data_IF_680018617862
#
_entry.id   IF_680018617862
#
_cell.length_a   1.000
_cell.length_b   1.000
_cell.length_c   1.000
_cell.angle_alpha   90.00
_cell.angle_beta   90.00
_cell.angle_gamma   90.00
#
_symmetry.space_group_name_H-M   'P 1'
#
loop_
_entity.id
_entity.type
_entity.pdbx_description
1 polymer ?
#
# COMPACT_ATOMS: atom_id res chain seq x y z
N UNK A 1 6.43 6.25 -0.04
CA UNK A 1 6.34 7.76 0.04
C UNK A 1 7.24 9.01 0.15
N UNK A 2 8.40 8.61 0.12
CA UNK A 2 9.24 9.97 0.12
C UNK A 2 9.12 10.73 -1.26
N UNK A 3 9.34 9.56 -2.02
CA UNK A 3 8.69 10.03 -3.73
C UNK A 3 7.28 10.31 -4.29
N UNK A 4 6.38 10.42 -3.71
CA UNK A 4 5.12 10.72 -3.47
C UNK A 4 4.97 12.11 -3.03
N UNK A 5 5.97 12.47 -2.10
CA UNK A 5 6.17 13.92 -1.15
C UNK A 5 6.64 14.73 -2.50
N UNK A 6 7.87 14.30 -3.44
CA UNK A 6 8.56 15.03 -4.38
C UNK A 6 7.82 15.23 -5.26
N UNK A 7 7.10 14.11 -5.61
CA UNK A 7 5.66 14.25 -7.33
C UNK A 7 4.90 15.08 -6.86
N UNK A 8 4.30 15.36 -5.60
CA UNK A 8 3.68 16.90 -5.26
C UNK A 8 4.14 17.88 -4.92
N UNK A 9 5.71 18.15 -5.21
CA UNK A 9 5.53 19.69 -5.01
C UNK A 9 5.35 19.92 -6.36
N UNK A 10 5.85 19.57 -7.87
CA UNK A 10 5.14 19.78 -8.82
C UNK A 10 3.55 20.84 -9.00
N UNK A 11 3.02 19.96 -8.73
CA UNK A 11 1.30 20.09 -8.42
C UNK A 11 1.27 21.79 -7.31
N UNK A 12 2.00 21.80 -6.37
CA UNK A 12 2.12 22.60 -4.94
C UNK A 12 2.67 24.05 -5.99
N UNK A 13 3.40 23.91 -7.13
CA UNK A 13 4.18 25.24 -7.74
C UNK A 13 2.97 25.32 -8.54
N UNK A 14 2.14 24.71 -9.56
CA UNK A 14 1.48 25.08 -10.32
C UNK A 14 0.02 26.08 -9.35
N UNK A 15 0.04 25.30 -8.32
CA UNK A 15 -0.93 25.98 -7.53
C UNK A 15 -0.62 26.87 -6.84
N UNK A 16 0.31 27.28 -6.60
CA UNK A 16 0.97 28.92 -6.18
C UNK A 16 0.60 29.66 -6.53
N UNK A 17 0.33 29.91 -8.01
CA UNK A 17 -0.02 31.23 -9.21
C UNK A 17 -1.30 31.64 -8.52
N UNK A 18 -2.36 30.57 -8.07
CA UNK A 18 -3.47 31.10 -7.75
C UNK A 18 -3.70 31.52 -6.20
N UNK A 19 -2.06 31.28 -5.47
CA UNK A 19 -2.19 32.32 -4.33
C UNK A 19 -1.30 33.32 -4.12
N UNK A 20 -1.18 33.86 -5.59
CA UNK A 20 -0.59 35.32 -6.08
C UNK A 20 1.17 35.05 -6.14
N UNK A 21 1.57 33.98 -6.38
CA UNK A 21 2.69 33.76 -6.23
C UNK A 21 3.29 33.76 -7.60
N UNK A 22 4.15 34.57 -8.24
CA UNK A 22 4.86 34.24 -9.53
C UNK A 22 6.45 33.17 -9.10
N UNK A 23 6.05 32.22 -9.82
CA UNK A 23 7.02 31.57 -10.36
C UNK A 23 7.64 31.08 -11.44
N UNK A 24 9.40 31.57 -11.85
CA UNK A 24 10.31 31.12 -12.81
C UNK A 24 10.25 29.95 -13.56
N UNK A 25 11.33 29.69 -13.83
CA UNK A 25 11.66 28.81 -14.39
C UNK A 25 11.61 27.17 -13.30
N UNK A 26 11.20 26.08 -13.69
CA UNK A 26 11.26 25.09 -12.52
C UNK A 26 11.83 23.85 -13.44
N UNK A 27 12.86 23.41 -12.68
CA UNK A 27 13.83 22.07 -13.22
C UNK A 27 13.65 21.07 -12.00
N UNK A 28 13.02 19.67 -12.25
CA UNK A 28 13.46 18.91 -11.30
C UNK A 28 15.06 17.65 -11.88
N UNK A 29 15.48 17.94 -10.34
CA UNK A 29 16.97 16.76 -10.61
C UNK A 29 16.53 15.54 -9.79
N UNK A 30 16.32 14.69 -10.64
CA UNK A 30 15.88 13.05 -10.32
C UNK A 30 16.76 12.45 -9.93
N UNK A 31 18.35 13.00 -9.83
CA UNK A 31 19.36 12.34 -9.82
C UNK A 31 20.00 12.55 -8.04
N UNK A 32 19.40 13.69 -7.71
CA UNK A 32 19.57 14.93 -6.43
C UNK A 32 18.48 14.32 -5.90
N UNK A 33 17.26 14.08 -6.07
CA UNK A 33 15.63 13.58 -5.50
C UNK A 33 16.08 11.66 -4.65
N UNK A 34 16.83 11.09 -6.14
CA UNK A 34 17.59 9.52 -5.20
C UNK A 34 18.24 9.66 -4.59
N UNK A 35 19.68 10.10 -4.08
CA UNK A 35 20.41 10.55 -3.48
C UNK A 35 19.99 10.99 -2.55
N UNK A 36 19.22 12.40 -2.17
CA UNK A 36 18.57 12.60 -1.09
C UNK A 36 17.86 11.29 -0.48
N UNK A 37 16.74 10.61 -0.80
CA UNK A 37 16.03 9.27 -0.31
C UNK A 37 16.84 8.27 0.13
N UNK A 38 17.97 7.92 -0.87
CA UNK A 38 18.45 7.01 -0.74
C UNK A 38 19.39 7.36 1.19
N UNK A 39 19.87 7.99 1.40
CA UNK A 39 20.42 9.16 2.33
C UNK A 39 19.74 9.05 3.90
N UNK A 40 18.44 9.31 3.16
CA UNK A 40 17.60 9.37 4.59
C UNK A 40 17.06 7.50 4.88
N UNK A 41 17.00 6.71 3.61
CA UNK A 41 16.90 5.41 4.15
C UNK A 41 17.71 4.32 4.98
N UNK A 42 19.27 4.83 4.59
CA UNK A 42 20.84 4.54 5.08
C UNK A 42 20.36 4.84 6.62
N UNK A 43 19.98 6.31 7.12
CA UNK A 43 19.89 6.56 8.74
C UNK A 43 18.72 5.71 8.84
N UNK A 44 17.95 5.36 8.54
CA UNK A 44 16.15 4.85 9.23
C UNK A 44 17.17 3.50 9.71
N UNK A 45 17.78 2.40 8.21
CA UNK A 45 18.12 1.57 8.34
C UNK A 45 19.42 1.31 9.39
N UNK A 46 19.87 2.35 9.37
CA UNK A 46 21.32 2.15 10.69
C UNK A 46 20.31 1.99 12.28
N UNK A 47 19.49 3.10 12.33
CA UNK A 47 18.17 3.54 13.73
C UNK A 47 17.73 2.35 13.88
N UNK A 48 17.05 1.28 13.04
CA UNK A 48 16.62 0.27 13.68
C UNK A 48 17.71 -0.73 13.78
N UNK A 49 18.77 -1.13 13.22
CA UNK A 49 19.93 -1.80 13.63
C UNK A 49 20.41 -1.57 14.84
N UNK A 50 20.69 -0.17 15.49
CA UNK A 50 21.01 0.00 16.38
C UNK A 50 19.76 -0.34 17.53
N UNK A 51 18.58 -0.29 17.03
CA UNK A 51 17.53 -0.67 18.13
C UNK A 51 17.58 -2.01 18.42
N UNK A 52 18.15 -2.43 17.61
CA UNK A 52 17.79 -3.97 17.88
C UNK A 52 19.15 -4.30 18.71
N UNK A 53 20.16 -3.78 18.32
CA UNK A 53 21.69 -4.44 19.00
C UNK A 53 21.33 -3.75 20.48
N UNK A 54 20.86 -2.84 20.39
CA UNK A 54 20.55 -2.22 22.43
C UNK A 54 19.24 -3.06 23.04
N UNK A 55 18.69 -3.64 22.45
CA UNK A 55 17.57 -4.70 22.86
C UNK A 55 18.11 -6.16 22.72
N UNK A 56 19.66 -6.14 22.59
CA UNK A 56 20.02 -7.33 23.36
C UNK A 56 20.09 -8.48 22.22
N UNK A 57 19.63 -8.24 20.70
CA UNK A 57 19.17 -8.72 19.52
C UNK A 57 20.73 -9.36 19.31
N UNK A 58 21.38 -9.87 18.54
CA UNK A 58 22.50 -10.51 17.44
C UNK A 58 21.69 -10.27 16.01
N UNK A 59 22.46 -9.52 15.30
CA UNK A 59 22.09 -9.28 14.18
C UNK A 59 23.57 -10.03 13.43
N UNK A 60 22.81 -10.83 11.98
CA UNK A 60 23.54 -12.10 11.25
C UNK A 60 23.24 -11.83 10.12
N UNK A 61 24.21 -10.97 9.64
CA UNK A 61 23.84 -10.41 7.80
C UNK A 61 24.79 -11.83 7.09
N UNK A 62 23.47 -12.17 6.12
CA UNK A 62 23.54 -13.49 5.53
C UNK A 62 22.41 -14.02 5.07
N UNK A 63 22.33 -14.60 4.32
CA UNK A 63 21.25 -15.72 3.99
C UNK A 63 20.69 -16.84 4.38
N UNK A 64 19.68 -17.03 5.53
CA UNK A 64 18.98 -17.83 6.12
C UNK A 64 18.88 -19.08 5.28
N UNK A 65 19.08 -20.54 5.73
CA UNK A 65 18.12 -21.39 5.37
C UNK A 65 17.97 -22.47 5.98
N UNK A 66 16.88 -22.77 6.16
CA UNK A 66 16.18 -24.04 7.27
C UNK A 66 17.00 -25.30 6.35
N UNK A 67 17.80 -26.26 7.92
CA UNK A 67 18.55 -27.23 7.28
C UNK A 67 18.05 -28.34 8.23
N UNK A 68 17.06 -28.31 9.22
CA UNK A 68 16.26 -29.08 9.78
C UNK A 68 15.80 -28.21 10.47
N UNK A 69 14.31 -28.81 11.32
CA UNK A 69 13.46 -28.19 12.44
C UNK A 69 13.77 -27.13 13.65
N UNK A 70 15.15 -27.54 13.60
CA UNK A 70 16.10 -26.15 14.58
C UNK A 70 17.19 -25.69 14.28
N UNK A 71 17.63 -26.31 13.45
CA UNK A 71 19.05 -25.71 12.42
C UNK A 71 18.63 -25.22 11.52
N UNK A 72 19.83 -23.89 11.44
CA UNK A 72 19.29 -22.97 10.27
C UNK A 72 21.34 -22.50 9.92
N UNK A 73 21.17 -22.43 8.91
CA UNK A 73 22.48 -22.18 8.00
C UNK A 73 22.79 -21.18 7.33
N UNK A 74 23.45 -19.94 8.18
CA UNK A 74 23.50 -18.53 7.42
C UNK A 74 24.96 -18.25 6.89
N UNK A 75 25.06 -18.34 5.35
CA UNK A 75 26.49 -18.27 4.47
C UNK A 75 27.52 -19.57 5.53
N UNK A 76 27.24 -20.84 6.37
CA UNK A 76 28.21 -21.21 6.17
C UNK A 76 28.17 -21.25 8.02
N UNK A 77 27.89 -20.43 8.50
CA UNK A 77 27.41 -20.10 10.08
C UNK A 77 26.10 -21.05 10.59
N UNK A 78 26.59 -22.52 11.24
CA UNK A 78 25.35 -23.19 12.03
C UNK A 78 25.19 -22.59 13.51
N UNK A 79 23.56 -22.65 13.25
CA UNK A 79 22.80 -21.73 14.17
C UNK A 79 21.64 -22.96 14.60
N UNK A 80 21.22 -23.10 15.95
CA UNK A 80 20.21 -23.63 16.72
C UNK A 80 19.30 -22.70 17.69
N UNK A 81 18.00 -22.94 17.44
CA UNK A 81 16.77 -22.11 18.19
C UNK A 81 15.88 -23.39 18.36
N UNK A 82 15.53 -22.86 19.67
CA UNK A 82 14.23 -23.49 20.87
C UNK A 82 12.70 -23.02 20.02
N UNK A 83 12.97 -22.28 18.99
CA UNK A 83 12.14 -21.33 18.42
C UNK A 83 12.45 -20.68 17.65
N UNK A 84 11.93 -20.77 16.02
CA UNK A 84 11.89 -20.05 14.74
C UNK A 84 10.63 -19.42 14.27
N UNK A 85 11.11 -17.97 13.68
CA UNK A 85 10.43 -16.50 12.86
C UNK A 85 10.45 -16.81 11.58
N UNK A 86 9.51 -17.39 10.80
CA UNK A 86 9.96 -16.85 9.75
C UNK A 86 8.77 -15.08 8.88
N UNK A 87 10.16 -14.57 8.61
CA UNK A 87 9.46 -12.95 8.24
C UNK A 87 10.14 -12.53 7.27
N UNK A 88 10.35 -13.45 6.26
CA UNK A 88 10.62 -13.39 4.63
C UNK A 88 10.57 -12.56 3.68
N UNK A 89 9.03 -12.34 4.46
CA UNK A 89 8.57 -11.00 3.32
C UNK A 89 7.91 -11.74 1.99
N UNK A 90 7.58 -10.54 0.89
CA UNK A 90 7.54 -11.11 -0.15
C UNK A 90 7.94 -10.64 -1.56
N UNK A 91 8.53 -10.99 -2.60
CA UNK A 91 9.21 -10.37 -3.58
C UNK A 91 8.58 -10.10 -5.05
N UNK A 92 8.43 -9.07 -5.75
CA UNK A 92 8.23 -8.35 -6.95
C UNK A 92 7.93 -9.77 -7.94
N UNK A 93 6.24 -9.80 -8.68
CA UNK A 93 6.20 -10.99 -9.50
C UNK A 93 6.95 -10.15 -10.73
N UNK A 94 7.43 -10.44 -12.00
CA UNK A 94 8.06 -10.06 -12.84
C UNK A 94 7.55 -11.24 -14.27
N UNK A 95 7.11 -10.63 -15.00
CA UNK A 95 6.56 -11.17 -16.27
C UNK A 95 7.74 -11.00 -17.21
N UNK A 96 7.65 -12.10 -18.30
CA UNK A 96 9.04 -12.18 -19.14
C UNK A 96 9.42 -10.88 -19.74
N UNK A 97 10.65 -10.88 -20.12
CA UNK A 97 11.23 -9.84 -21.04
C UNK A 97 12.06 -8.95 -19.92
N UNK A 98 11.81 -7.57 -20.52
CA UNK A 98 12.73 -6.48 -19.70
C UNK A 98 11.66 -5.36 -19.13
N UNK A 99 11.55 -6.02 -18.09
CA UNK A 99 10.59 -5.70 -17.14
C UNK A 99 11.17 -5.25 -15.34
N UNK A 100 11.30 -4.10 -15.21
CA UNK A 100 11.39 -3.46 -13.91
C UNK A 100 10.28 -3.28 -12.66
N UNK A 101 10.57 -3.54 -11.70
CA UNK A 101 9.79 -3.77 -10.93
C UNK A 101 9.41 -2.53 -9.77
N UNK A 102 8.93 -2.77 -8.61
CA UNK A 102 9.20 -1.84 -7.48
C UNK A 102 10.03 -1.77 -6.94
N UNK A 103 11.11 -2.58 -6.86
CA UNK A 103 12.46 -2.66 -6.01
C UNK A 103 13.30 -1.85 -7.16
N UNK A 104 13.73 -2.11 -8.43
CA UNK A 104 14.40 -1.47 -9.89
C UNK A 104 13.89 -0.21 -9.52
N UNK A 105 12.45 0.27 -9.74
CA UNK A 105 12.15 1.89 -9.23
C UNK A 105 12.42 2.83 -8.85
N UNK A 106 13.07 2.37 -7.13
CA UNK A 106 13.59 3.04 -6.69
C UNK A 106 15.19 3.49 -6.53
N UNK A 107 15.86 2.74 -7.18
CA UNK A 107 16.78 2.96 -7.48
C UNK A 107 17.25 3.65 -9.23
N UNK A 108 16.87 3.57 -9.84
CA UNK A 108 16.74 4.24 -11.24
C UNK A 108 18.20 5.95 -11.62
N UNK A 109 18.44 5.25 -12.33
CA UNK A 109 19.87 6.39 -12.50
C UNK A 109 19.01 7.69 -13.08
N UNK A 110 18.47 7.72 -13.89
CA UNK A 110 17.66 9.03 -14.35
C UNK A 110 15.71 8.25 -14.49
N UNK A 111 14.81 9.98 -14.42
CA UNK A 111 13.84 9.81 -14.87
C UNK A 111 13.23 9.14 -16.19
N UNK A 112 12.54 7.95 -16.82
CA UNK A 112 12.25 7.65 -17.85
C UNK A 112 11.56 8.63 -18.57
N UNK A 113 11.34 9.44 -20.01
CA UNK A 113 10.22 10.34 -20.79
C UNK A 113 9.21 9.58 -20.79
N UNK A 114 9.48 8.21 -21.06
CA UNK A 114 8.50 7.49 -21.05
C UNK A 114 8.08 6.17 -20.42
N UNK A 115 7.25 5.87 -19.70
CA UNK A 115 6.96 4.66 -18.98
C UNK A 115 5.56 4.39 -19.00
N UNK A 116 5.92 2.38 -19.39
CA UNK A 116 4.50 1.72 -19.28
C UNK A 116 4.79 1.13 -18.09
N UNK A 117 3.36 0.85 -17.31
CA UNK A 117 3.16 0.25 -16.14
C UNK A 117 2.19 -0.51 -16.15
N UNK A 118 2.38 -1.56 -16.05
CA UNK A 118 1.25 -3.02 -15.98
C UNK A 118 0.81 -3.23 -14.52
N UNK A 119 -0.26 -3.12 -14.13
CA UNK A 119 -0.92 -3.35 -13.01
C UNK A 119 -1.65 -2.18 -12.33
N UNK A 120 -2.89 -2.57 -12.11
CA UNK A 120 -3.63 -0.90 -11.27
C UNK A 120 -3.83 -1.53 -10.07
N UNK A 121 -2.95 -2.03 -9.21
CA UNK A 121 -3.12 -2.23 -7.91
C UNK A 121 -2.40 -0.94 -7.23
N UNK A 122 -2.11 -1.10 -5.86
CA UNK A 122 -2.02 0.07 -5.22
C UNK A 122 -0.10 0.61 -5.28
N UNK A 123 0.91 -0.05 -5.43
CA UNK A 123 1.84 0.03 -6.12
C UNK A 123 1.86 0.68 -7.63
N UNK A 124 1.07 0.10 -8.56
CA UNK A 124 1.00 0.69 -9.97
C UNK A 124 0.48 1.65 -9.86
N UNK A 125 -0.78 2.50 -9.34
CA UNK A 125 -1.37 3.38 -8.78
C UNK A 125 -0.45 4.63 -8.69
N UNK A 126 0.52 4.18 -7.22
CA UNK A 126 1.11 4.82 -6.55
C UNK A 126 2.76 5.11 -7.58
N UNK A 127 2.89 4.23 -8.01
CA UNK A 127 3.94 4.90 -9.26
C UNK A 127 3.64 5.12 -10.30
N UNK A 128 2.14 5.48 -11.00
CA UNK A 128 2.05 6.14 -11.75
C UNK A 128 1.81 7.63 -12.17
N UNK A 129 1.06 8.30 -10.48
CA UNK A 129 1.37 9.27 -10.14
C UNK A 129 2.76 9.99 -9.62
N UNK A 130 3.78 9.33 -9.12
CA UNK A 130 5.08 9.57 -9.05
C UNK A 130 5.72 9.66 -9.79
N UNK A 131 5.77 9.06 -11.08
CA UNK A 131 6.51 9.39 -12.57
C UNK A 131 5.76 10.48 -12.85
N UNK A 132 4.61 10.52 -13.17
CA UNK A 132 3.75 11.43 -13.96
C UNK A 132 3.51 13.08 -12.87
N UNK A 133 3.79 13.20 -11.68
CA UNK A 133 4.28 14.33 -10.71
C UNK A 133 5.57 14.86 -11.50
N UNK A 134 6.49 14.02 -11.17
CA UNK A 134 8.02 14.40 -12.03
C UNK A 134 8.10 14.25 -13.27
N UNK A 135 7.58 14.58 -13.95
CA UNK A 135 7.32 14.65 -15.24
C UNK A 135 7.87 13.57 -16.52
N UNK A 136 7.54 12.54 -16.13
CA UNK A 136 7.59 11.31 -17.08
C UNK A 136 5.86 11.28 -17.95
N UNK A 137 5.75 10.77 -19.37
CA UNK A 137 4.72 10.23 -19.36
C UNK A 137 4.42 8.90 -19.26
N UNK A 138 3.26 8.94 -18.77
CA UNK A 138 2.63 7.21 -18.01
C UNK A 138 1.57 6.93 -18.84
N UNK A 139 1.90 5.74 -19.44
CA UNK A 139 0.91 4.52 -19.60
C UNK A 139 0.86 3.50 -18.31
N UNK A 140 -0.56 3.66 -17.84
CA UNK A 140 -1.42 2.15 -17.00
C UNK A 140 -1.54 1.68 -17.63
N UNK A 141 -1.38 0.00 -17.79
CA UNK A 141 -1.90 -1.04 -18.17
C UNK A 141 -2.65 -1.97 -17.15
N UNK A 142 -3.88 -2.14 -17.75
CA UNK A 142 -4.42 -2.55 -16.52
C UNK A 142 -5.22 -3.26 -16.98
N UNK A 143 -6.12 -4.54 -16.51
CA UNK A 143 -7.15 -5.04 -17.24
C UNK A 143 -8.63 -4.94 -17.40
N UNK A 144 -8.75 -4.46 -16.22
CA UNK A 144 -9.91 -3.77 -15.77
C UNK A 144 -10.16 -2.12 -15.80
N UNK A 145 -11.46 -1.61 -16.56
CA UNK A 145 -11.77 -0.14 -16.52
C UNK A 145 -11.56 0.85 -15.18
N UNK A 146 -11.14 0.15 -14.37
CA UNK A 146 -11.23 0.94 -12.89
C UNK A 146 -10.21 0.26 -12.06
N UNK A 147 -9.08 1.20 -11.56
CA UNK A 147 -8.12 0.84 -10.99
C UNK A 147 -8.47 0.16 -9.42
N UNK A 148 -7.68 -0.23 -8.65
CA UNK A 148 -7.78 -0.72 -7.16
C UNK A 148 -8.57 -1.53 -7.00
N UNK A 149 -8.27 -2.83 -7.73
CA UNK A 149 -9.36 -3.88 -7.47
C UNK A 149 -9.62 -4.52 -5.83
N UNK A 150 -10.88 -4.23 -5.55
CA UNK A 150 -10.53 -4.46 -3.63
C UNK A 150 -11.52 -3.28 -3.57
N UNK A 151 -11.35 -2.05 -3.22
CA UNK A 151 -11.88 -1.08 -2.88
C UNK A 151 -12.93 -1.06 -3.18
N UNK A 152 -13.34 0.14 -2.63
CA UNK A 152 -15.05 0.48 -2.40
C UNK A 152 -15.36 0.73 -3.94
N UNK A 153 -16.21 0.60 -4.71
CA UNK A 153 -16.62 1.60 -6.19
C UNK A 153 -16.12 2.86 -6.21
N UNK A 154 -16.66 3.41 -5.17
CA UNK A 154 -16.85 4.68 -5.33
C UNK A 154 -15.09 5.63 -5.46
N UNK A 155 -14.37 4.60 -4.67
CA UNK A 155 -13.17 5.09 -4.58
C UNK A 155 -12.33 4.90 -5.66
N UNK A 156 -12.41 3.63 -6.32
CA UNK A 156 -12.34 3.07 -7.64
C UNK A 156 -12.41 4.13 -8.86
N UNK A 157 -13.30 4.69 -8.99
CA UNK A 157 -14.05 5.24 -9.70
C UNK A 157 -13.72 7.18 -9.24
N UNK A 158 -13.45 7.44 -8.49
CA UNK A 158 -12.84 8.58 -8.41
C UNK A 158 -11.06 8.63 -8.49
N UNK A 159 -10.57 7.29 -8.14
CA UNK A 159 -8.96 7.43 -8.24
C UNK A 159 -8.32 7.25 -9.87
N UNK A 160 -9.45 6.28 -10.45
CA UNK A 160 -9.47 6.40 -11.87
C UNK A 160 -9.24 7.70 -12.70
N UNK A 161 -10.43 8.54 -12.41
CA UNK A 161 -10.78 9.60 -13.03
C UNK A 161 -9.52 10.37 -13.29
N UNK A 162 -9.18 10.59 -11.62
CA UNK A 162 -8.37 11.71 -11.13
C UNK A 162 -6.53 11.21 -11.95
N UNK A 163 -6.16 9.97 -11.99
CA UNK A 163 -5.45 9.63 -13.19
C UNK A 163 -5.95 10.19 -14.32
N UNK A 164 -6.21 9.88 -14.60
CA UNK A 164 -6.46 10.42 -16.30
C UNK A 164 -6.85 12.52 -16.25
N UNK A 165 -7.11 12.83 -15.34
CA UNK A 165 -6.66 14.36 -15.05
C UNK A 165 -5.35 14.50 -14.62
N UNK A 166 -4.63 13.82 -14.51
CA UNK A 166 -3.63 14.00 -14.07
C UNK A 166 -2.36 13.55 -15.59
N UNK A 167 -3.55 13.34 -16.59
CA UNK A 167 -2.70 12.59 -17.89
C UNK A 167 -1.86 11.64 -18.11
N UNK A 168 -2.26 10.87 -16.74
CA UNK A 168 -2.01 9.41 -17.26
C UNK A 168 -3.05 8.33 -17.97
N UNK A 169 -2.56 7.81 -18.75
CA UNK A 169 -3.46 6.95 -19.45
C UNK A 169 -3.14 5.72 -19.59
N UNK A 170 -4.97 5.45 -19.07
CA UNK A 170 -5.27 3.90 -18.75
C UNK A 170 -5.46 3.79 -20.03
N UNK A 171 -4.69 2.10 -19.89
CA UNK A 171 -4.83 1.39 -21.25
C UNK A 171 -5.91 -0.22 -20.82
N UNK A 172 -6.27 -0.43 -21.04
CA UNK A 172 -7.42 -1.33 -20.61
C UNK A 172 -6.93 -2.81 -21.58
N UNK A 173 -6.19 -3.63 -21.06
CA UNK A 173 -5.83 -4.97 -21.79
C UNK A 173 -5.65 -5.99 -20.87
N UNK A 174 -6.13 -7.23 -21.65
CA UNK A 174 -5.92 -8.47 -21.00
C UNK A 174 -4.60 -9.38 -21.85
N UNK A 175 -3.85 -8.73 -22.83
CA UNK A 175 -2.75 -9.31 -23.61
C UNK A 175 -1.64 -8.80 -23.73
N UNK A 176 -0.86 -8.48 -23.00
CA UNK A 176 0.35 -7.62 -23.21
C UNK A 176 1.44 -8.44 -23.47
N UNK A 177 1.98 -7.59 -24.61
CA UNK A 177 3.68 -8.52 -24.91
C UNK A 177 4.38 -7.19 -25.24
N UNK A 178 5.71 -7.66 -24.81
CA UNK A 178 7.10 -6.75 -24.50
C UNK A 178 7.64 -6.75 -25.81
N UNK A 179 8.10 -5.79 -27.09
CA UNK A 179 8.73 -6.20 -27.80
C UNK A 179 9.58 -4.69 -27.80
N UNK A 180 10.70 -4.88 -27.38
CA UNK A 180 12.02 -4.05 -27.09
C UNK A 180 10.87 -3.35 -26.02
N UNK A 181 11.56 -1.54 -27.12
CA UNK A 181 10.47 -1.02 -26.34
C UNK A 181 9.02 -0.16 -26.94
N UNK A 182 8.67 -1.51 -26.90
CA UNK A 182 6.89 -1.36 -27.31
C UNK A 182 6.21 -2.46 -26.89
N UNK A 183 5.01 -1.18 -25.55
CA UNK A 183 4.26 -2.82 -25.46
C UNK A 183 2.84 -2.93 -26.11
N UNK A 184 2.80 -3.57 -27.03
CA UNK A 184 1.53 -4.48 -27.52
C UNK A 184 0.47 -4.47 -26.71
N UNK A 185 -0.78 -3.72 -26.44
CA UNK A 185 -1.49 -4.02 -25.92
C UNK A 185 -2.99 -4.30 -26.50
N UNK A 186 -3.26 -5.43 -26.51
CA UNK A 186 -4.63 -5.56 -27.55
C UNK A 186 -4.56 -5.18 -29.00
N UNK A 187 -3.81 -5.31 -29.31
CA UNK A 187 -3.62 -4.47 -30.98
C UNK A 187 -3.30 -3.14 -31.06
N UNK A 188 -2.73 -2.62 -29.74
CA UNK A 188 -2.29 -1.38 -29.74
C UNK A 188 -1.04 -1.14 -29.52
N UNK A 189 0.16 -0.57 -30.14
CA UNK A 189 1.81 -0.34 -29.96
C UNK A 189 1.12 0.82 -28.71
N UNK A 190 2.10 0.82 -27.77
CA UNK A 190 2.74 2.04 -27.18
C UNK A 190 4.13 2.08 -27.16
N UNK A 191 4.65 2.75 -27.45
CA UNK A 191 6.18 3.30 -27.09
C UNK A 191 6.63 3.86 -25.72
N UNK A 192 7.75 2.80 -24.96
CA UNK A 192 7.77 3.15 -23.84
C UNK A 192 9.79 3.17 -23.92
N UNK A 193 9.89 4.24 -22.85
CA UNK A 193 11.23 3.75 -22.57
C UNK A 193 11.51 2.58 -21.59
N UNK A 194 10.69 2.89 -20.75
CA UNK A 194 10.95 1.68 -19.81
C UNK A 194 9.43 1.19 -19.46
N UNK A 195 10.14 -0.02 -19.06
CA UNK A 195 8.58 -0.83 -18.25
C UNK A 195 8.33 -1.08 -17.08
N UNK A 196 7.17 -0.80 -16.46
CA UNK A 196 7.22 -1.57 -14.69
C UNK A 196 6.43 -2.44 -14.69
N UNK A 197 6.01 -3.74 -13.90
CA UNK A 197 5.13 -4.32 -13.59
C UNK A 197 5.18 -4.27 -12.10
N UNK A 198 3.70 -3.86 -11.63
CA UNK A 198 3.35 -4.30 -10.40
C UNK A 198 1.89 -5.09 -9.99
N UNK A 199 2.34 -6.18 -10.83
CA UNK A 199 1.36 -7.01 -10.42
C UNK A 199 0.83 -8.33 -9.80
N UNK A 200 1.38 -7.71 -8.56
CA UNK A 200 1.72 -8.26 -7.01
C UNK A 200 2.77 -8.92 -6.79
N UNK A 201 2.90 -9.53 -5.75
CA UNK A 201 4.25 -10.33 -4.74
C UNK A 201 4.31 -11.55 -4.41
N UNK A 202 4.94 -12.72 -4.89
CA UNK A 202 5.12 -14.05 -4.42
C UNK A 202 6.11 -14.07 -3.16
N UNK A 203 5.51 -15.22 -2.29
CA UNK A 203 6.29 -15.21 -0.98
C UNK A 203 7.68 -15.58 -1.34
N UNK A 204 8.38 -14.77 -0.25
CA UNK A 204 9.98 -15.00 -0.19
C UNK A 204 10.56 -16.55 0.50
N UNK A 205 10.01 -17.39 -0.30
CA UNK A 205 9.84 -19.00 0.45
C UNK A 205 10.82 -19.72 -0.62
N UNK A 206 11.34 -19.30 -1.91
CA UNK A 206 12.26 -20.06 -2.62
C UNK A 206 13.69 -20.35 -2.29
N UNK A 207 13.88 -21.63 -1.92
CA UNK A 207 15.29 -22.20 -1.74
C UNK A 207 15.53 -21.62 -0.24
N UNK A 208 14.48 -21.64 0.73
CA UNK A 208 14.47 -21.10 2.36
C UNK A 208 14.65 -22.81 3.08
N UNK A 209 14.40 -23.92 2.73
CA UNK A 209 14.71 -25.00 3.20
C UNK A 209 13.55 -25.51 4.20
N UNK A 210 12.26 -24.62 3.35
CA UNK A 210 10.97 -25.76 4.33
C UNK A 210 10.87 -26.62 4.12
N UNK A 211 11.17 -27.60 3.22
CA UNK A 211 10.61 -29.12 3.21
C UNK A 211 11.98 -29.91 4.48
N UNK A 212 12.69 -29.10 4.12
CA UNK A 212 14.12 -30.03 5.07
C UNK A 212 13.76 -29.66 6.67
N UNK A 213 12.53 -28.94 7.15
CA UNK A 213 12.75 -27.89 7.93
C UNK A 213 10.90 -28.84 8.07
N UNK A 214 10.56 -29.21 7.51
CA UNK A 214 8.97 -30.22 7.56
C UNK A 214 7.67 -29.06 7.88
N UNK A 215 7.72 -27.60 7.50
CA UNK A 215 7.16 -26.34 6.90
C UNK A 215 6.47 -26.82 5.62
N UNK A 216 4.93 -26.96 5.90
CA UNK A 216 4.52 -26.51 4.45
C UNK A 216 4.12 -25.53 4.20
N UNK A 217 3.95 -25.03 3.05
CA UNK A 217 3.79 -24.31 1.67
C UNK A 217 2.28 -24.42 1.24
N UNK A 218 1.47 -23.26 0.93
CA UNK A 218 0.63 -24.04 -0.35
C UNK A 218 1.34 -23.77 -1.21
N UNK A 219 -0.25 -23.99 -2.41
CA UNK A 219 0.43 -24.04 -4.10
C UNK A 219 0.78 -23.07 -4.44
N UNK A 220 0.91 -21.81 -4.04
CA UNK A 220 1.61 -20.45 -4.23
C UNK A 220 2.91 -20.31 -3.52
N UNK A 221 3.00 -20.96 -2.43
CA UNK A 221 4.70 -21.40 -2.09
C UNK A 221 4.23 -20.07 -0.54
N UNK A 222 2.84 -19.97 0.06
CA UNK A 222 2.77 -19.54 0.83
C UNK A 222 2.85 -20.00 2.48
N UNK A 223 3.38 -19.62 3.60
CA UNK A 223 3.17 -20.44 4.73
C UNK A 223 1.64 -20.33 5.31
N UNK A 224 0.84 -21.43 5.41
CA UNK A 224 0.00 -20.95 6.05
C UNK A 224 -0.11 -21.19 7.99
N UNK A 225 -0.58 -20.88 8.36
CA UNK A 225 -0.34 -20.61 10.09
C UNK A 225 -1.78 -20.35 10.17
N UNK A 226 -1.67 -20.54 11.66
CA UNK A 226 -2.83 -20.32 12.49
C UNK A 226 -3.25 -18.50 13.08
N UNK A 227 -4.07 -18.55 14.14
CA UNK A 227 -4.40 -17.29 14.48
C UNK A 227 -3.44 -16.94 15.67
N UNK A 228 -2.25 -17.76 15.89
CA UNK A 228 -1.22 -17.65 16.44
C UNK A 228 -0.28 -17.48 15.98
N UNK A 229 -0.50 -17.32 14.73
CA UNK A 229 1.18 -17.29 13.16
C UNK A 229 1.98 -18.42 13.86
N UNK A 230 1.45 -19.69 14.22
CA UNK A 230 2.21 -20.63 13.84
C UNK A 230 1.99 -21.54 13.07
N UNK A 231 3.07 -21.99 12.00
CA UNK A 231 3.27 -23.17 11.08
C UNK A 231 2.76 -24.65 11.30
N UNK A 232 2.82 -25.67 10.67
CA UNK A 232 2.36 -26.98 11.10
C UNK A 232 3.43 -27.37 11.93
N UNK A 233 4.55 -26.73 12.22
CA UNK A 233 5.23 -27.48 13.04
C UNK A 233 5.24 -26.41 14.24
N UNK A 234 5.27 -27.18 15.59
CA UNK A 234 4.67 -26.34 16.65
C UNK A 234 5.79 -25.11 17.40
N UNK A 235 7.09 -25.28 16.66
CA UNK A 235 7.98 -24.33 17.29
C UNK A 235 8.39 -23.30 16.32
N UNK A 236 7.81 -23.78 15.01
CA UNK A 236 7.94 -22.48 13.83
C UNK A 236 7.26 -21.56 13.74
N UNK A 237 7.22 -20.56 13.52
CA UNK A 237 5.98 -19.04 13.22
C UNK A 237 6.21 -18.82 12.24
N UNK A 238 5.44 -18.08 11.91
CA UNK A 238 5.48 -16.90 10.38
C UNK A 238 4.48 -15.63 10.36
N UNK A 239 5.27 -14.93 10.13
CA UNK A 239 4.54 -13.57 10.17
C UNK A 239 4.96 -12.23 8.89
N UNK A 240 3.89 -11.84 8.52
CA UNK A 240 3.65 -10.82 7.11
C UNK A 240 3.36 -11.41 5.85
N UNK A 241 4.08 -10.55 5.08
CA UNK A 241 3.49 -11.28 3.16
C UNK A 241 3.73 -12.53 3.15
N UNK A 242 4.97 -13.63 4.07
CA UNK A 242 5.09 -14.85 3.55
C UNK A 242 3.66 -15.55 3.87
N UNK A 243 3.07 -15.40 4.75
CA UNK A 243 1.74 -15.97 4.87
C UNK A 243 0.58 -15.91 3.79
N UNK A 244 0.40 -14.94 3.19
CA UNK A 244 -0.55 -14.66 2.44
C UNK A 244 -1.57 -14.13 3.06
N UNK A 245 -1.75 -13.63 4.39
CA UNK A 245 -2.78 -13.04 5.50
C UNK A 245 -2.77 -11.23 4.52
N UNK A 246 -2.88 -10.80 5.05
CA UNK A 246 -2.71 -8.96 4.87
C UNK A 246 -1.19 -8.81 4.53
N UNK A 247 -0.72 -7.65 3.57
CA UNK A 247 0.66 -7.59 2.82
C UNK A 247 1.11 -5.98 3.44
N UNK A 248 0.32 -5.98 4.57
CA UNK A 248 0.57 -4.38 5.06
C UNK A 248 1.69 -4.56 6.37
N UNK A 249 2.44 -3.25 6.39
CA UNK A 249 3.61 -3.43 7.46
C UNK A 249 3.23 -3.22 9.09
N UNK A 250 2.11 -2.63 9.43
CA UNK A 250 1.18 -2.54 10.45
C UNK A 250 0.89 -3.71 11.05
N UNK A 251 0.48 -4.85 9.81
CA UNK A 251 0.20 -6.12 10.09
C UNK A 251 0.75 -6.94 10.43
N UNK A 252 2.06 -7.26 9.94
CA UNK A 252 3.65 -7.35 10.11
C UNK A 252 3.95 -7.47 11.23
N UNK A 253 4.25 -6.09 11.75
CA UNK A 253 4.48 -5.47 13.28
C UNK A 253 3.56 -5.91 14.17
N UNK A 254 2.32 -6.26 14.34
CA UNK A 254 1.40 -6.69 14.86
C UNK A 254 1.70 -7.60 15.47
N UNK A 255 1.48 -8.60 14.15
CA UNK A 255 1.70 -10.19 14.43
C UNK A 255 2.75 -10.70 14.88
N UNK A 256 3.97 -9.45 14.74
CA UNK A 256 5.34 -9.82 15.02
C UNK A 256 5.25 -9.79 16.34
N UNK A 257 4.73 -8.44 17.50
CA UNK A 257 4.43 -8.45 18.61
C UNK A 257 3.42 -9.10 19.36
N UNK A 258 2.51 -9.97 18.72
CA UNK A 258 1.47 -11.13 19.42
C UNK A 258 2.30 -12.53 18.95
N UNK A 259 3.27 -13.05 18.54
CA UNK A 259 3.87 -13.61 18.39
C UNK A 259 5.23 -13.92 19.80
N UNK A 260 5.38 -12.82 20.10
CA UNK A 260 6.16 -12.65 21.20
C UNK A 260 5.77 -12.20 22.66
N UNK A 261 4.56 -11.23 22.47
CA UNK A 261 3.38 -12.34 23.72
C UNK A 261 2.70 -13.11 24.35
N UNK A 262 2.69 -14.12 23.11
CA UNK A 262 2.19 -15.31 23.03
C UNK A 262 3.42 -16.23 23.91
N UNK A 263 4.87 -16.02 23.29
CA UNK A 263 5.80 -16.88 23.47
C UNK A 263 6.47 -16.36 24.66
N UNK A 264 6.83 -15.17 24.70
CA UNK A 264 7.38 -14.85 26.22
C UNK A 264 6.75 -14.09 27.03
N UNK A 265 5.53 -13.54 26.65
CA UNK A 265 4.86 -12.42 27.86
C UNK A 265 3.77 -13.24 28.57
N UNK A 266 3.80 -14.15 28.46
CA UNK A 266 2.52 -15.33 28.98
C UNK A 266 1.10 -14.98 28.52
N UNK A 267 0.87 -13.92 27.20
CA UNK A 267 -0.14 -13.53 27.05
C UNK A 267 -0.94 -14.43 25.73
N UNK A 268 -1.55 -15.18 25.19
CA UNK A 268 -1.32 -15.79 24.21
C UNK A 268 -2.41 -15.00 23.29
N UNK A 269 -2.52 -14.56 22.52
CA UNK A 269 -2.63 -13.00 21.81
C UNK A 269 -2.72 -13.39 20.08
N UNK A 270 -4.29 -14.09 19.98
CA UNK A 270 -4.81 -14.10 18.74
C UNK A 270 -4.79 -13.26 17.71
N UNK A 271 -4.75 -12.83 16.57
CA UNK A 271 -4.89 -11.86 15.42
C UNK A 271 -5.84 -12.06 15.03
N UNK A 272 -6.99 -11.21 15.10
CA UNK A 272 -7.42 -11.03 13.77
C UNK A 272 -8.17 -9.88 12.88
N UNK A 273 -7.62 -10.25 11.68
CA UNK A 273 -8.00 -8.94 10.68
C UNK A 273 -9.09 -8.67 10.55
N UNK A 274 -9.56 -8.10 11.18
CA UNK A 274 -10.69 -6.88 10.74
C UNK A 274 -10.18 -5.48 10.79
N UNK A 275 -11.19 -4.50 10.32
CA UNK A 275 -11.47 -3.38 10.69
C UNK A 275 -9.77 -2.50 10.28
N UNK A 276 -9.15 -3.20 9.56
CA UNK A 276 -7.57 -2.74 9.36
C UNK A 276 -7.76 -1.35 8.20
N UNK A 277 -7.59 -0.42 8.73
CA UNK A 277 -7.27 0.65 8.05
C UNK A 277 -5.94 0.56 6.99
N UNK A 278 -6.84 1.11 5.53
CA UNK A 278 -5.65 0.64 4.22
C UNK A 278 -5.26 1.92 3.64
N UNK A 279 -4.46 2.84 3.02
CA UNK A 279 -4.58 3.66 2.57
C UNK A 279 -3.64 3.49 0.88
N UNK A 280 -3.95 4.42 0.16
CA UNK A 280 -2.83 4.52 -1.30
C UNK A 280 -2.56 5.85 -1.56
N UNK A 281 -1.27 6.17 -1.85
CA UNK A 281 -0.97 7.49 -2.28
C UNK A 281 -0.99 7.71 -3.33
N UNK A 282 -2.16 7.72 -4.02
CA UNK A 282 -2.33 8.07 -4.96
C UNK A 282 -2.95 9.86 -5.07
N UNK A 283 -2.79 10.63 -6.04
CA UNK A 283 -2.87 12.04 -6.23
C UNK A 283 -4.44 12.26 -6.79
N UNK A 284 -5.30 12.38 -5.85
CA UNK A 284 -5.39 12.83 -4.30
C UNK A 284 -5.25 11.57 -3.63
N UNK A 285 -5.00 11.10 -2.44
CA UNK A 285 -4.56 10.20 -1.73
C UNK A 285 -6.32 9.31 -1.33
N UNK A 286 -5.96 8.36 -1.46
CA UNK A 286 -7.30 7.68 -0.94
C UNK A 286 -7.15 6.57 0.21
N UNK A 287 -8.05 6.23 0.78
CA UNK A 287 -8.10 5.59 2.40
C UNK A 287 -9.41 5.38 2.71
N UNK A 288 -9.16 4.03 2.90
CA UNK A 288 -10.45 3.30 3.79
C UNK A 288 -10.13 2.42 5.24
N UNK A 289 -11.62 1.91 5.78
CA UNK A 289 -11.53 0.73 6.62
C UNK A 289 -12.74 0.13 6.80
N UNK A 290 -13.01 -0.96 6.92
CA UNK A 290 -13.93 -2.15 7.14
C UNK A 290 -14.65 -2.18 5.73
N UNK A 291 -15.80 -2.69 5.79
CA UNK A 291 -16.29 -3.43 5.10
C UNK A 291 -16.66 -2.69 3.43
N UNK A 292 -16.38 -2.69 2.16
CA UNK A 292 -16.63 -2.21 0.70
C UNK A 292 -18.34 -1.94 0.62
N UNK A 293 -19.01 -1.43 0.18
CA UNK A 293 -20.52 -1.46 -0.48
C UNK A 293 -21.08 -2.71 -0.71
N UNK A 294 -20.46 -3.40 -1.99
CA UNK A 294 -20.79 -4.39 -2.22
C UNK A 294 -20.43 -5.77 -1.40
N UNK A 295 -19.97 -5.79 -0.43
CA UNK A 295 -19.40 -6.76 0.63
C UNK A 295 -20.06 -6.27 1.92
N UNK A 296 -20.28 -4.94 2.19
CA UNK A 296 -21.44 -4.64 3.26
C UNK A 296 -22.81 -5.24 2.94
N UNK A 297 -23.50 -5.53 1.58
CA UNK A 297 -24.97 -5.41 1.14
C UNK A 297 -24.74 -7.38 1.11
N UNK A 298 -23.84 -7.79 0.99
CA UNK A 298 -23.77 -9.35 1.35
C UNK A 298 -24.32 -9.72 2.35
N UNK A 299 -24.07 -9.12 3.68
CA UNK A 299 -24.83 -9.52 4.80
C UNK A 299 -25.67 -8.69 5.55
N UNK A 300 -25.33 -7.39 5.40
CA UNK A 300 -25.80 -6.08 6.26
C UNK A 300 -27.62 -5.41 5.07
N UNK A 301 -28.41 -4.63 5.85
CA UNK A 301 -29.16 -3.87 4.96
C UNK A 301 -28.34 -2.61 5.63
N UNK A 302 -27.29 -1.78 4.59
CA UNK A 302 -27.18 -0.92 4.43
C UNK A 302 -27.71 0.70 4.42
N UNK A 303 -26.98 1.69 5.08
CA UNK A 303 -27.36 2.53 4.35
C UNK A 303 -26.07 3.40 4.21
N UNK A 304 -26.26 4.00 3.26
CA UNK A 304 -24.77 4.80 2.49
C UNK A 304 -25.30 6.48 2.69
N UNK A 305 -24.09 7.09 3.04
CA UNK A 305 -24.07 8.42 3.67
C UNK A 305 -22.64 8.80 2.35
N UNK A 306 -22.86 9.64 1.65
CA UNK A 306 -22.03 10.20 0.42
C UNK A 306 -22.09 11.83 0.45
N UNK A 307 -20.86 12.19 0.41
CA UNK A 307 -20.62 13.36 0.28
C UNK A 307 -19.41 13.49 -0.60
N UNK A 308 -19.58 14.56 -2.33
CA UNK A 308 -18.26 14.77 -3.31
C UNK A 308 -18.42 16.24 -2.92
N UNK A 309 -17.21 16.87 -3.06
CA UNK A 309 -17.29 18.24 -2.88
C UNK A 309 -15.69 18.41 -3.03
N UNK A 310 -15.55 20.15 -3.65
CA UNK A 310 -14.14 20.76 -3.76
C UNK A 310 -13.25 21.25 -2.26
N UNK A 311 -12.20 20.87 -2.19
CA UNK A 311 -11.86 20.84 -0.70
C UNK A 311 -11.45 22.42 -1.11
N UNK A 312 -11.86 23.47 0.48
CA UNK A 312 -11.51 24.99 -0.03
C UNK A 312 -10.06 25.06 -0.12
N UNK A 313 -9.34 24.14 -0.11
CA UNK A 313 -7.49 23.98 -0.46
C UNK A 313 -7.43 24.95 -1.90
N UNK A 314 -8.56 24.12 -2.73
CA UNK A 314 -8.28 24.21 -3.93
C UNK A 314 -8.66 25.54 -4.55
N UNK A 315 -10.02 26.41 -3.80
CA UNK A 315 -10.55 27.55 -4.21
C UNK A 315 -9.52 28.63 -4.56
N UNK A 316 -8.59 28.36 -4.27
CA UNK A 316 -7.59 29.81 -5.20
C UNK A 316 -6.72 29.50 -6.42
N UNK A 317 -6.39 28.45 -6.16
CA UNK A 317 -5.98 27.72 -7.52
C UNK A 317 -6.60 27.19 -8.61
N UNK A 318 -7.77 27.30 -8.26
CA UNK A 318 -8.50 26.58 -9.59
C UNK A 318 -9.00 25.39 -10.02
N UNK A 319 -8.17 24.58 -9.09
CA UNK A 319 -8.13 22.80 -9.05
C UNK A 319 -9.60 22.47 -9.26
N UNK A 320 -10.22 21.78 -10.35
CA UNK A 320 -11.46 20.83 -9.85
C UNK A 320 -11.45 19.89 -9.43
N UNK A 321 -10.47 19.11 -8.52
CA UNK A 321 -10.12 17.83 -8.10
C UNK A 321 -11.04 17.77 -6.79
N UNK A 322 -11.73 17.12 -6.77
CA UNK A 322 -12.59 16.17 -5.70
C UNK A 322 -12.54 15.54 -4.32
N UNK A 323 -13.07 15.96 -3.67
CA UNK A 323 -12.56 15.09 -2.21
C UNK A 323 -14.03 14.42 -2.47
N UNK A 324 -13.96 13.04 -1.42
CA UNK A 324 -15.04 11.83 -2.03
C UNK A 324 -15.10 11.70 -0.23
N UNK A 325 -15.94 11.35 0.80
CA UNK A 325 -15.95 10.55 1.95
C UNK A 325 -17.39 9.86 2.09
N UNK A 326 -17.63 8.75 1.88
CA UNK A 326 -18.38 7.79 1.59
C UNK A 326 -18.61 6.43 3.01
N UNK A 327 -19.56 7.00 3.76
CA UNK A 327 -20.17 6.09 5.35
C UNK A 327 -20.89 5.39 5.06
N UNK A 328 -20.93 4.15 5.25
CA UNK A 328 -21.93 2.57 5.54
C UNK A 328 -21.92 2.48 7.03
N UNK A 329 -23.70 1.90 6.87
CA UNK A 329 -24.14 2.15 8.30
C UNK A 329 -24.91 1.19 8.39
N UNK A 330 -24.99 -0.07 9.38
CA UNK A 330 -25.99 -0.88 8.95
C UNK A 330 -27.27 -0.10 9.89
N UNK A 331 -28.41 -0.51 8.68
CA UNK A 331 -29.43 -0.18 9.14
C UNK A 331 -30.26 -0.60 10.95
N UNK A 332 -30.44 -1.53 10.91
CA UNK A 332 -30.75 -2.14 12.40
C UNK A 332 -29.68 -2.02 13.78
N UNK A 333 -28.55 -1.94 13.38
CA UNK A 333 -27.57 -1.50 14.57
C UNK A 333 -27.46 -0.01 14.75
N UNK A 334 -27.14 0.84 13.40
CA UNK A 334 -26.82 2.04 13.94
C UNK A 334 -24.93 1.98 13.80
N UNK A 335 -24.54 0.79 13.16
CA UNK A 335 -23.04 0.55 13.63
C UNK A 335 -22.26 0.97 12.14
N UNK A 336 -21.32 1.24 12.01
CA UNK A 336 -20.47 2.12 11.19
C UNK A 336 -19.69 0.62 10.85
N UNK A 337 -20.69 0.35 9.09
CA UNK A 337 -19.79 -0.55 8.95
C UNK A 337 -18.64 -0.43 8.12
N UNK A 338 -18.10 0.53 6.96
CA UNK A 338 -17.00 1.03 6.70
C UNK A 338 -17.40 2.68 6.32
N UNK A 339 -15.79 3.11 6.33
CA UNK A 339 -15.47 4.52 6.03
C UNK A 339 -14.52 4.42 4.63
N UNK A 340 -14.97 5.02 3.16
CA UNK A 340 -13.73 5.77 2.67
C UNK A 340 -13.74 6.98 1.90
N UNK A 341 -12.78 7.23 2.29
CA UNK A 341 -12.12 8.78 1.62
C UNK A 341 -11.58 8.79 0.55
N UNK A 342 -11.49 9.75 0.04
CA UNK A 342 -10.68 9.88 -1.68
C UNK A 342 -10.18 11.40 -1.12
N UNK A 343 -9.24 11.94 -1.46
CA UNK A 343 -8.90 13.38 -0.78
C UNK A 343 -7.37 13.62 -0.10
N UNK A 344 -6.87 15.08 0.01
CA UNK A 344 -6.35 15.17 0.62
C UNK A 344 -6.75 14.83 2.15
N UNK A 345 -5.23 14.49 2.69
CA UNK A 345 -5.10 14.07 4.45
C UNK A 345 -6.25 12.75 4.42
N UNK A 346 -6.80 11.97 3.72
CA UNK A 346 -7.38 10.90 3.42
C UNK A 346 -6.86 9.82 4.44
N UNK A 347 -5.51 9.78 4.56
CA UNK A 347 -5.45 8.85 4.82
C UNK A 347 -5.18 8.71 7.14
N UNK A 348 -4.53 10.24 6.61
CA UNK A 348 -4.60 10.69 8.26
C UNK A 348 -6.09 10.92 8.91
N UNK A 349 -7.48 11.18 8.11
CA UNK A 349 -8.51 11.08 8.45
C UNK A 349 -9.21 9.57 8.88
N UNK A 350 -8.88 8.98 7.70
CA UNK A 350 -9.17 7.46 7.98
C UNK A 350 -8.48 6.98 9.15
N UNK A 351 -7.33 6.89 9.73
CA UNK A 351 -6.49 6.57 11.06
C UNK A 351 -7.41 7.04 12.44
N UNK A 352 -7.69 8.22 12.31
CA UNK A 352 -8.42 8.64 13.22
C UNK A 352 -10.03 7.93 13.13
N UNK A 353 -10.64 8.12 12.35
CA UNK A 353 -11.98 7.28 12.61
C UNK A 353 -11.89 5.83 12.51
N UNK A 354 -10.91 5.00 11.87
CA UNK A 354 -10.38 3.61 12.18
C UNK A 354 -10.54 3.00 14.28
N UNK A 355 -10.02 4.28 14.63
CA UNK A 355 -10.28 4.06 16.33
C UNK A 355 -11.37 3.75 16.54
N UNK A 356 -12.52 4.98 16.57
CA UNK A 356 -13.91 5.24 16.48
C UNK A 356 -14.67 3.44 16.12
N UNK A 357 -14.40 3.79 14.74
CA UNK A 357 -15.00 2.58 13.95
C UNK A 357 -14.54 1.05 15.02
N UNK A 358 -13.07 0.56 15.14
CA UNK A 358 -13.07 -0.32 16.19
C UNK A 358 -13.36 -0.69 17.54
N UNK A 359 -14.05 1.02 17.91
CA UNK A 359 -14.63 0.85 18.97
C UNK A 359 -16.50 0.79 19.04
N UNK A 360 -16.57 0.39 18.19
CA UNK A 360 -18.21 0.34 17.19
C UNK A 360 -18.77 1.49 17.18
N UNK A 361 -18.41 2.72 16.41
CA UNK A 361 -18.81 3.76 16.64
C UNK A 361 -20.49 3.54 15.74
N UNK A 362 -21.39 4.18 16.28
CA UNK A 362 -22.78 4.25 15.43
C UNK A 362 -22.63 5.72 14.61
N UNK A 363 -23.55 5.84 14.05
CA UNK A 363 -23.75 6.78 13.21
C UNK A 363 -24.61 8.22 14.49
N UNK A 364 -25.14 7.88 14.77
CA UNK A 364 -25.31 8.80 16.35
C UNK A 364 -24.14 9.18 16.91
N UNK A 365 -23.52 8.34 17.06
CA UNK A 365 -22.18 8.72 17.91
C UNK A 365 -21.44 10.19 16.61
N UNK A 366 -21.19 9.90 15.66
CA UNK A 366 -20.74 10.90 14.45
C UNK A 366 -21.43 11.80 14.70
N UNK A 367 -22.45 11.79 14.85
CA UNK A 367 -23.83 13.42 14.45
C UNK A 367 -23.83 14.05 15.88
N UNK A 368 -23.48 13.46 17.10
CA UNK A 368 -23.53 14.36 17.87
C UNK A 368 -22.19 14.92 18.10
N UNK A 369 -21.18 14.52 17.59
CA UNK A 369 -19.99 14.83 17.26
C UNK A 369 -19.69 16.47 16.90
N UNK A 370 -19.45 17.57 17.64
CA UNK A 370 -19.14 18.87 17.14
C UNK A 370 -17.90 18.46 16.11
N UNK A 371 -18.35 19.56 14.45
CA UNK A 371 -17.65 19.89 13.68
C UNK A 371 -16.40 20.75 13.97
N UNK A 372 -15.16 19.89 13.47
CA UNK A 372 -14.06 21.26 13.46
C UNK A 372 -13.73 21.79 12.41
N UNK A 373 -14.52 23.19 12.11
CA UNK A 373 -14.15 23.98 10.99
C UNK A 373 -13.41 24.92 10.93
N UNK A 374 -12.54 24.96 9.39
CA UNK A 374 -13.03 24.60 7.96
C UNK A 374 -11.55 23.22 8.09
N UNK A 375 -12.65 22.16 8.27
CA UNK A 375 -11.60 20.72 7.71
C UNK A 375 -12.41 19.78 6.91
N UNK A 376 -11.38 19.08 6.11
CA UNK A 376 -12.12 18.00 4.94
C UNK A 376 -12.98 16.77 6.05
N UNK A 377 -11.97 16.46 7.40
CA UNK A 377 -12.47 15.65 8.07
C UNK A 377 -14.07 16.28 9.28
N UNK A 378 -14.48 17.10 9.37
CA UNK A 378 -15.78 17.65 9.49
C UNK A 378 -17.06 17.11 8.94
N UNK A 379 -17.25 16.80 7.64
CA UNK A 379 -18.01 16.08 6.58
C UNK A 379 -18.26 14.83 7.54
N UNK A 380 -17.44 13.67 7.41
CA UNK A 380 -17.70 12.43 8.39
C UNK A 380 -19.20 13.05 9.91
N UNK A 381 -18.95 14.50 10.46
CA UNK A 381 -20.18 14.07 11.40
C UNK A 381 -21.14 15.18 10.80
N UNK A 382 -21.19 15.42 9.11
CA UNK A 382 -22.19 16.16 9.06
C UNK A 382 -22.95 15.39 8.26
N UNK A 383 -22.57 14.74 7.26
CA UNK A 383 -23.04 13.37 6.42
C UNK A 383 -24.49 13.45 6.96
N UNK A 384 -25.71 13.73 6.17
CA UNK A 384 -26.94 12.93 6.14
C UNK A 384 -27.58 12.61 5.02
#
# INVERSE_FOLDING_TARGET
>A
KLLVFASEVSRAIDDARGHGWTIGDVSHDFRALVAAKDKEIERLSRAYAVRLTKAGAEVIAGRAVLQDPHTIDVDGRIITAARILIATGGVPKRPPGNWITSDDAFHLPALPKRIGILGGGYIGVEFAHIFAGLGAKVTLVHRDKQVLRGFDPDVRELVTAQLGAHGIEIVCCTELVQRGNILHASGRDIEVDLAMAAIGRDPNTRDLGLEAAGVKSDAKGFIPVDEYSRTNVEHIFAVGDVTGRVALTPIAIREGHAVADTLFGNRPTPIVHHLIPTAVFSQPPAAGVGLTEPVARETHDVVVFRAKFRPMRYALSGRDEQVMIKLLVDRKTDRVLGLHVVGPDAPEIVQAAAIAITMGATKADLDRTFALHPTTAEELVLLR
#
